data_IF_826414206103
#
_entry.id   IF_826414206103
#
_cell.length_a   1.000
_cell.length_b   1.000
_cell.length_c   1.000
_cell.angle_alpha   90.00
_cell.angle_beta   90.00
_cell.angle_gamma   90.00
#
_symmetry.space_group_name_H-M   'P 1'
#
loop_
_entity.id
_entity.type
_entity.pdbx_description
1 polymer ?
#
# COMPACT_ATOMS: atom_id res chain seq x y z
N UNK A 1 25.68 4.48 0.18
CA UNK A 1 24.58 3.80 0.79
C UNK A 1 23.59 4.87 0.06
N UNK A 2 23.30 4.75 -1.21
CA UNK A 2 22.50 6.05 -1.79
C UNK A 2 20.91 5.69 -1.54
N UNK A 3 20.33 6.76 -1.00
CA UNK A 3 18.78 6.74 -0.41
C UNK A 3 17.97 6.84 -1.64
N UNK A 4 17.08 5.86 -1.45
CA UNK A 4 16.37 5.66 -3.17
C UNK A 4 15.03 6.96 -3.15
N UNK A 5 15.21 8.06 -2.49
CA UNK A 5 14.49 9.35 -2.25
C UNK A 5 14.86 9.71 -3.85
N UNK A 6 15.90 9.56 -4.14
CA UNK A 6 16.59 9.96 -5.30
C UNK A 6 15.31 10.08 -6.75
N UNK A 7 14.55 9.36 -7.27
CA UNK A 7 13.55 9.08 -7.98
C UNK A 7 11.94 9.46 -7.97
N UNK A 8 11.93 10.52 -6.51
CA UNK A 8 10.60 11.36 -6.88
C UNK A 8 11.17 12.66 -7.94
N UNK A 9 9.56 12.68 -8.61
CA UNK A 9 9.18 13.85 -9.48
C UNK A 9 8.68 14.66 -9.27
N UNK A 10 8.54 15.44 -9.79
CA UNK A 10 8.00 17.03 -9.23
C UNK A 10 6.16 17.01 -8.87
N UNK A 11 5.45 15.89 -9.68
CA UNK A 11 4.13 15.51 -9.79
C UNK A 11 3.51 14.66 -8.44
N UNK A 12 5.04 13.90 -7.63
CA UNK A 12 4.57 13.16 -6.50
C UNK A 12 4.15 13.47 -5.39
N UNK A 13 3.69 12.89 -4.75
CA UNK A 13 3.29 12.93 -3.45
C UNK A 13 3.75 11.70 -2.29
N UNK A 14 4.52 11.84 -1.69
CA UNK A 14 5.41 10.88 -0.40
C UNK A 14 4.86 10.92 0.74
N UNK A 15 3.79 9.95 1.06
CA UNK A 15 3.58 9.90 2.70
C UNK A 15 4.57 9.28 3.53
N UNK A 16 5.40 9.70 4.22
CA UNK A 16 6.43 9.68 4.85
C UNK A 16 5.86 9.18 6.36
N UNK A 17 5.77 7.64 6.60
CA UNK A 17 5.82 7.06 7.98
C UNK A 17 7.11 6.73 8.61
N UNK A 18 7.26 7.81 10.28
CA UNK A 18 8.03 7.11 10.78
C UNK A 18 8.11 6.70 12.14
N UNK A 19 8.34 4.92 12.78
CA UNK A 19 7.86 4.59 13.71
C UNK A 19 8.59 4.92 14.60
N UNK A 20 7.84 5.25 16.13
CA UNK A 20 8.23 5.35 17.21
C UNK A 20 9.16 4.25 17.96
N UNK A 21 10.38 4.12 18.07
CA UNK A 21 10.94 2.96 19.14
C UNK A 21 10.73 3.29 20.24
N UNK A 22 10.85 2.34 21.44
CA UNK A 22 11.05 2.33 22.66
C UNK A 22 12.87 2.36 23.29
N UNK A 23 12.16 2.64 24.53
CA UNK A 23 14.34 2.69 24.35
C UNK A 23 14.79 1.41 24.74
N UNK A 24 14.67 0.15 24.09
CA UNK A 24 15.01 -1.00 23.94
C UNK A 24 14.98 -1.32 22.69
N UNK A 25 14.55 -0.05 21.63
CA UNK A 25 14.53 -0.37 20.04
C UNK A 25 13.15 -1.10 19.25
N UNK A 26 12.53 -0.82 20.29
CA UNK A 26 11.15 -1.91 20.00
C UNK A 26 10.02 -0.98 19.41
N UNK A 27 9.32 -1.08 18.12
CA UNK A 27 7.84 -0.79 17.83
C UNK A 27 6.86 -1.49 18.92
N UNK A 28 6.35 0.14 19.43
CA UNK A 28 5.18 0.01 20.24
C UNK A 28 3.75 0.23 19.60
N UNK A 29 3.70 0.51 18.14
CA UNK A 29 2.47 0.66 17.40
C UNK A 29 2.54 2.57 17.05
N UNK A 30 3.13 3.40 17.79
CA UNK A 30 2.78 4.49 17.49
C UNK A 30 3.92 5.14 15.87
N UNK A 31 3.64 5.47 15.39
CA UNK A 31 4.08 6.23 14.28
C UNK A 31 3.44 7.79 14.07
N UNK A 32 4.61 8.45 13.47
CA UNK A 32 4.49 9.83 12.96
C UNK A 32 4.16 9.82 11.47
N UNK A 33 3.42 10.18 10.74
CA UNK A 33 2.70 10.44 9.21
C UNK A 33 3.57 11.89 8.48
N UNK A 34 3.97 12.24 7.99
CA UNK A 34 4.33 13.62 6.93
C UNK A 34 3.52 13.39 5.78
N UNK A 35 3.34 14.42 5.06
CA UNK A 35 3.50 13.96 3.52
C UNK A 35 4.08 15.08 3.06
N UNK A 36 4.92 14.49 1.98
CA UNK A 36 5.96 15.26 1.01
C UNK A 36 5.47 15.69 -0.16
N UNK A 37 5.61 16.80 -0.57
CA UNK A 37 5.79 16.91 -2.15
C UNK A 37 6.38 18.06 -2.76
N UNK A 38 6.58 18.39 -4.07
CA UNK A 38 7.65 19.10 -4.37
C UNK A 38 6.55 20.78 -4.52
N UNK A 39 7.90 21.94 -4.13
CA UNK A 39 6.97 23.05 -4.28
C UNK A 39 7.00 23.49 -5.91
N UNK A 40 7.23 22.67 -6.70
CA UNK A 40 7.32 22.78 -8.53
C UNK A 40 6.41 21.66 -8.88
N UNK A 41 5.63 21.21 -8.18
CA UNK A 41 4.86 21.17 -8.53
C UNK A 41 3.82 21.31 -9.62
N UNK A 42 3.42 20.29 -10.65
CA UNK A 42 2.80 20.72 -12.08
C UNK A 42 1.45 20.81 -11.59
N UNK A 43 0.99 20.54 -10.94
CA UNK A 43 -0.61 20.47 -11.30
C UNK A 43 -1.26 21.62 -10.96
N UNK A 44 -2.62 22.36 -10.99
CA UNK A 44 -3.05 23.02 -10.79
C UNK A 44 -3.81 22.90 -9.42
N UNK A 45 -3.96 24.07 -9.12
CA UNK A 45 -4.75 24.07 -7.41
C UNK A 45 -5.91 23.24 -6.80
N UNK A 46 -6.77 23.28 -7.54
CA UNK A 46 -7.79 22.41 -7.61
C UNK A 46 -7.25 20.53 -7.44
N UNK A 47 -6.51 20.55 -8.70
CA UNK A 47 -6.13 19.16 -8.15
C UNK A 47 -5.39 18.64 -7.31
N UNK A 48 -4.23 19.56 -7.25
CA UNK A 48 -3.45 19.92 -5.94
C UNK A 48 -3.80 19.15 -4.49
N UNK A 49 -5.12 20.24 -4.43
CA UNK A 49 -6.33 19.94 -3.18
C UNK A 49 -6.66 18.78 -3.26
N UNK A 50 -7.18 18.16 -3.85
CA UNK A 50 -8.11 17.16 -4.14
C UNK A 50 -7.05 15.89 -3.91
N UNK A 51 -5.71 16.09 -4.28
CA UNK A 51 -4.66 15.19 -3.95
C UNK A 51 -4.12 14.90 -2.52
N UNK A 52 -3.73 16.38 -2.24
CA UNK A 52 -3.68 16.53 -0.73
C UNK A 52 -4.68 16.27 0.12
N UNK A 53 -5.62 16.45 -0.15
CA UNK A 53 -6.95 15.78 0.52
C UNK A 53 -7.01 14.23 0.41
N UNK A 54 -6.52 13.60 -0.49
CA UNK A 54 -6.58 12.43 -1.20
C UNK A 54 -5.18 11.74 0.54
N UNK A 55 -4.52 12.32 0.32
CA UNK A 55 -2.99 11.86 1.07
C UNK A 55 -3.42 11.83 2.31
N UNK A 56 -4.58 12.93 3.01
CA UNK A 56 -4.88 13.24 4.13
C UNK A 56 -5.65 12.33 4.81
N UNK A 57 -6.57 12.00 3.49
CA UNK A 57 -7.34 11.15 4.04
C UNK A 57 -6.83 9.70 4.17
N UNK A 58 -6.01 9.14 3.82
CA UNK A 58 -4.91 7.89 3.91
C UNK A 58 -4.16 7.88 5.01
N UNK A 59 -3.85 8.93 5.29
CA UNK A 59 -3.01 9.28 6.22
C UNK A 59 -3.88 9.11 8.35
N UNK A 60 -5.18 9.72 7.16
CA UNK A 60 -6.32 9.51 9.11
C UNK A 60 -6.82 7.85 8.92
N UNK A 61 -6.73 6.89 8.31
CA UNK A 61 -6.66 5.95 8.47
C UNK A 61 -6.40 4.91 9.63
N UNK A 62 -4.74 5.29 10.31
CA UNK A 62 -4.21 5.32 11.79
C UNK A 62 -5.28 5.39 12.75
N UNK A 63 -5.61 6.73 12.77
CA UNK A 63 -6.36 6.69 14.23
C UNK A 63 -7.85 6.38 13.82
N UNK A 64 -8.10 6.46 13.05
CA UNK A 64 -9.24 5.49 12.68
C UNK A 64 -9.35 4.29 12.79
N UNK A 65 -8.59 3.64 12.88
CA UNK A 65 -8.32 2.06 13.38
C UNK A 65 -7.68 1.88 14.82
N UNK A 66 -7.77 2.78 15.03
CA UNK A 66 -7.48 3.11 16.66
C UNK A 66 -8.81 3.30 17.57
N UNK A 67 -9.82 4.09 17.01
CA UNK A 67 -11.23 4.18 17.28
C UNK A 67 -11.80 3.70 17.01
N UNK A 68 -11.87 2.58 15.65
CA UNK A 68 -13.08 2.03 14.88
C UNK A 68 -12.70 0.41 14.96
N UNK A 69 -12.74 -0.44 15.72
CA UNK A 69 -12.43 -1.72 15.86
C UNK A 69 -12.98 -2.45 13.86
N UNK A 70 -14.23 -2.41 13.83
CA UNK A 70 -14.82 -2.73 12.70
C UNK A 70 -14.23 -2.43 11.77
N UNK A 71 -14.26 -0.98 11.52
CA UNK A 71 -13.11 -0.19 10.26
C UNK A 71 -11.73 -1.38 9.71
N UNK A 72 -10.81 -1.15 11.35
CA UNK A 72 -9.32 -1.76 11.53
C UNK A 72 -10.02 -3.19 10.64
N UNK A 73 -10.80 -3.96 11.31
CA UNK A 73 -11.14 -5.34 11.21
C UNK A 73 -11.46 -5.50 9.72
N UNK A 74 -11.93 -4.36 8.46
CA UNK A 74 -12.47 -4.42 7.68
C UNK A 74 -11.51 -4.00 6.69
N UNK A 75 -10.16 -3.47 6.75
CA UNK A 75 -9.33 -2.72 6.24
C UNK A 75 -8.43 -4.47 6.33
N UNK A 76 -8.46 -4.96 7.79
CA UNK A 76 -7.16 -5.94 7.64
C UNK A 76 -7.42 -7.02 6.58
N UNK A 77 -9.44 -7.35 6.60
CA UNK A 77 -9.80 -8.20 5.94
C UNK A 77 -9.71 -7.94 4.17
N UNK A 78 -9.24 -7.04 3.58
CA UNK A 78 -9.51 -6.45 2.22
C UNK A 78 -7.99 -6.56 1.95
N UNK A 79 -6.86 -6.18 3.29
CA UNK A 79 -5.89 -6.20 2.79
C UNK A 79 -4.83 -7.88 2.42
N UNK A 80 -5.64 -8.70 3.84
CA UNK A 80 -5.00 -9.63 3.69
C UNK A 80 -5.66 -10.61 2.25
N UNK A 81 -6.94 -10.42 1.75
CA UNK A 81 -8.44 -10.90 0.41
C UNK A 81 -6.85 -10.53 -0.55
N UNK A 82 -6.21 -9.56 -0.84
CA UNK A 82 -5.41 -9.00 -2.02
C UNK A 82 -3.94 -9.47 -1.98
N UNK A 83 -3.12 -9.72 -0.95
CA UNK A 83 -2.35 -10.67 -1.30
C UNK A 83 -2.49 -11.86 -1.24
N UNK A 84 -3.38 -12.21 -0.78
CA UNK A 84 -3.87 -14.16 -0.93
C UNK A 84 -3.82 -14.46 -2.50
N UNK A 85 -4.67 -13.11 -3.31
CA UNK A 85 -4.39 -13.17 -4.74
C UNK A 85 -3.97 -13.10 -5.47
N UNK A 86 -2.60 -11.99 -5.11
CA UNK A 86 -1.41 -11.75 -5.89
C UNK A 86 -0.37 -13.08 -6.06
N UNK A 87 -1.08 -14.61 -4.72
CA UNK A 87 -0.40 -15.10 -4.59
C UNK A 87 -1.07 -16.16 -5.32
N UNK A 88 -1.96 -16.19 -5.58
CA UNK A 88 -2.65 -17.44 -6.51
C UNK A 88 -2.59 -17.01 -8.44
N UNK A 89 -1.92 -16.00 -8.60
CA UNK A 89 -2.01 -15.62 -10.30
C UNK A 89 -0.89 -16.58 -10.43
N UNK A 90 -1.68 -17.39 -11.55
CA UNK A 90 -1.31 -18.49 -12.52
C UNK A 90 -0.22 -17.82 -13.66
N UNK A 91 1.35 -18.28 -13.38
CA UNK A 91 2.36 -18.55 -13.80
C UNK A 91 1.84 -18.77 -15.25
N UNK A 92 1.14 -18.18 -16.53
CA UNK A 92 1.38 -18.45 -18.15
C UNK A 92 2.77 -17.95 -18.41
N UNK A 93 3.42 -18.88 -19.19
CA UNK A 93 4.36 -18.34 -20.02
C UNK A 93 3.36 -19.29 -21.68
N UNK A 94 3.43 -18.38 -22.85
CA UNK A 94 3.78 -18.92 -23.81
C UNK A 94 4.95 -18.63 -24.58
N UNK A 95 5.33 -20.03 -25.20
CA UNK A 95 6.52 -20.27 -25.72
C UNK A 95 6.38 -20.67 -26.93
N UNK A 96 5.52 -20.53 -28.30
CA UNK A 96 5.35 -21.29 -28.96
C UNK A 96 3.98 -22.43 -28.52
N UNK A 97 3.50 -23.15 -29.66
CA UNK A 97 1.95 -23.56 -28.66
C UNK A 97 2.02 -24.82 -28.05
N UNK A 98 3.04 -24.27 -26.69
CA UNK A 98 3.14 -25.31 -25.31
C UNK A 98 2.56 -24.50 -24.37
N UNK A 99 1.40 -24.24 -23.35
CA UNK A 99 0.84 -23.99 -22.70
C UNK A 99 1.56 -24.61 -21.97
N UNK A 100 2.58 -24.29 -20.74
CA UNK A 100 2.22 -25.25 -19.42
C UNK A 100 1.91 -24.77 -17.79
N UNK A 101 0.77 -25.48 -17.61
CA UNK A 101 0.05 -25.37 -16.55
C UNK A 101 0.37 -25.97 -14.95
N UNK A 102 1.52 -25.64 -15.00
CA UNK A 102 1.97 -25.88 -13.09
C UNK A 102 0.66 -26.21 -12.30
N UNK A 103 0.16 -27.37 -11.92
CA UNK A 103 -0.78 -28.21 -10.82
C UNK A 103 -0.84 -27.75 -9.40
N UNK A 104 -1.58 -26.01 -9.19
CA UNK A 104 -1.76 -25.75 -7.91
C UNK A 104 -3.16 -25.18 -8.20
N UNK A 105 -4.12 -25.19 -9.10
CA UNK A 105 -5.48 -25.03 -9.04
C UNK A 105 -6.17 -25.97 -8.51
N UNK A 106 -6.42 -25.26 -6.63
CA UNK A 106 -6.92 -26.65 -6.34
C UNK A 106 -8.62 -26.15 -6.71
N UNK A 107 -9.30 -28.08 -7.69
CA UNK A 107 -10.61 -27.84 -7.69
C UNK A 107 -11.21 -27.93 -6.84
N UNK A 108 -12.46 -27.15 -6.89
CA UNK A 108 -13.58 -27.40 -6.19
C UNK A 108 -13.99 -28.64 -7.04
N UNK A 109 -14.42 -29.70 -6.52
CA UNK A 109 -14.67 -30.69 -7.24
C UNK A 109 -15.94 -31.10 -6.29
N UNK A 110 -17.19 -30.64 -6.79
CA UNK A 110 -18.33 -31.23 -6.60
C UNK A 110 -18.59 -32.40 -7.18
N UNK A 111 -18.47 -33.60 -6.47
CA UNK A 111 -18.88 -34.97 -7.06
C UNK A 111 -20.14 -34.95 -8.04
#
# INVERSE_FOLDING_TARGET
MTNKIEDLKDEDFAIRIRPFLNKEGNWEGDVSIGLITSSENPLQDEDFSYIIHLCSMMSAVVPVCEEDEYIRNKLHKYVISEIERDEEEPLYYTEGNLITLNKNTKTKGNA
#
